data_IF_725344633834
#
_entry.id   IF_725344633834
#
_cell.length_a   1.000
_cell.length_b   1.000
_cell.length_c   1.000
_cell.angle_alpha   90.00
_cell.angle_beta   90.00
_cell.angle_gamma   90.00
#
_symmetry.space_group_name_H-M   'P 1'
#
loop_
_entity.id
_entity.type
_entity.pdbx_description
1 polymer ?
#
# COMPACT_ATOMS: atom_id res chain seq x y z
N UNK A 1 14.59 1.01 -9.99
CA UNK A 1 13.48 1.68 -9.37
C UNK A 1 13.77 2.00 -8.17
N UNK A 2 14.00 2.83 -7.63
CA UNK A 2 14.56 4.23 -6.58
C UNK A 2 13.06 4.94 -5.93
N UNK A 3 12.23 3.97 -5.29
CA UNK A 3 11.32 5.12 -4.96
C UNK A 3 11.45 5.21 -3.14
N UNK A 4 11.28 6.31 -3.21
CA UNK A 4 11.64 6.55 -1.48
C UNK A 4 11.05 6.09 -0.84
N UNK A 5 11.18 5.34 0.40
CA UNK A 5 10.64 4.82 1.49
C UNK A 5 10.35 3.39 0.79
N UNK A 6 10.36 3.06 -0.05
CA UNK A 6 10.43 1.63 -0.55
C UNK A 6 11.54 0.54 0.05
N UNK A 7 11.35 -0.67 0.70
CA UNK A 7 12.04 -1.65 1.37
C UNK A 7 12.03 -2.63 0.78
N UNK A 8 10.69 -3.31 0.72
CA UNK A 8 10.58 -4.73 -0.20
C UNK A 8 9.09 -4.84 -0.86
N UNK A 9 9.33 -5.87 -1.59
CA UNK A 9 8.03 -5.86 -2.05
C UNK A 9 8.40 -7.85 -2.52
N UNK A 10 6.83 -8.47 -2.79
CA UNK A 10 6.70 -9.66 -3.21
C UNK A 10 5.12 -9.74 -3.69
N UNK A 11 5.25 -10.83 -4.95
CA UNK A 11 4.09 -10.84 -5.32
C UNK A 11 3.58 -12.51 -5.37
N UNK A 12 2.43 -12.71 -5.02
CA UNK A 12 1.55 -14.08 -4.41
C UNK A 12 0.31 -13.67 -5.86
N UNK A 13 0.57 -15.09 -6.05
CA UNK A 13 -0.83 -15.71 -7.10
C UNK A 13 -1.60 -16.79 -6.00
N UNK A 14 -3.28 -16.79 -5.91
CA UNK A 14 -3.85 -17.64 -5.37
C UNK A 14 -3.71 -19.31 -5.78
N UNK A 15 -3.21 -19.65 -4.90
CA UNK A 15 -3.33 -21.27 -5.20
C UNK A 15 -4.64 -21.58 -5.91
N UNK A 16 -5.78 -21.33 -5.63
CA UNK A 16 -6.90 -21.90 -6.43
C UNK A 16 -7.25 -20.73 -7.33
N UNK A 17 -7.03 -19.87 -7.77
CA UNK A 17 -7.26 -18.93 -8.88
C UNK A 17 -5.98 -18.20 -9.46
N UNK A 18 -5.34 -18.80 -10.38
CA UNK A 18 -4.09 -17.80 -10.64
C UNK A 18 -4.23 -16.67 -11.20
N UNK A 19 -5.84 -16.21 -11.59
CA UNK A 19 -6.02 -15.24 -12.68
C UNK A 19 -6.05 -13.72 -11.07
N UNK A 20 -5.91 -14.26 -9.77
CA UNK A 20 -5.54 -13.36 -8.96
C UNK A 20 -4.56 -13.07 -8.31
N UNK A 21 -3.71 -11.94 -8.57
CA UNK A 21 -2.62 -11.56 -8.14
C UNK A 21 -2.47 -10.81 -6.75
N UNK A 22 -1.91 -11.07 -5.84
CA UNK A 22 -1.55 -9.99 -4.49
C UNK A 22 -0.44 -9.45 -4.78
N UNK A 23 0.09 -8.52 -4.23
CA UNK A 23 1.17 -7.67 -4.57
C UNK A 23 1.28 -7.15 -2.93
N UNK A 24 2.25 -7.63 -2.13
CA UNK A 24 2.80 -7.39 -0.84
C UNK A 24 3.73 -6.04 -1.10
N UNK A 25 4.14 -5.20 -0.39
CA UNK A 25 5.08 -4.08 -0.24
C UNK A 25 5.21 -3.51 0.90
N UNK A 26 6.24 -3.09 1.46
CA UNK A 26 6.99 -2.80 2.38
C UNK A 26 7.85 -1.35 1.97
N UNK A 27 6.94 -0.74 2.90
CA UNK A 27 7.02 0.81 2.63
C UNK A 27 7.73 1.45 4.11
N UNK A 28 8.76 2.25 3.93
CA UNK A 28 8.96 2.85 5.64
C UNK A 28 8.19 3.88 6.11
N UNK A 29 6.83 4.82 5.38
CA UNK A 29 5.74 5.06 5.82
C UNK A 29 4.43 4.92 4.55
N UNK A 30 4.03 5.21 5.23
CA UNK A 30 2.23 5.47 4.56
C UNK A 30 2.40 6.87 3.62
N UNK A 31 3.18 7.61 4.07
CA UNK A 31 3.35 8.95 3.20
C UNK A 31 3.81 8.34 2.09
N UNK A 32 4.68 7.56 2.30
CA UNK A 32 6.12 7.07 1.36
C UNK A 32 4.87 6.44 0.15
N UNK A 33 4.41 5.12 0.76
CA UNK A 33 3.71 4.84 -0.16
C UNK A 33 1.86 5.73 -0.93
N UNK A 34 1.88 6.95 -0.17
CA UNK A 34 0.60 7.42 -0.81
C UNK A 34 1.46 8.07 -2.05
N UNK A 35 2.85 8.76 -1.72
CA UNK A 35 3.34 9.55 -3.18
C UNK A 35 3.68 8.40 -4.30
N UNK A 36 3.57 7.13 -4.01
CA UNK A 36 4.09 6.34 -4.84
C UNK A 36 2.97 6.22 -5.70
N UNK A 37 1.58 6.09 -5.24
CA UNK A 37 0.45 5.78 -5.04
C UNK A 37 -0.30 6.74 -6.28
N UNK A 38 0.40 7.89 -5.84
CA UNK A 38 -0.10 9.14 -7.11
C UNK A 38 0.90 9.18 -7.86
N UNK A 39 2.20 8.57 -8.13
CA UNK A 39 3.22 9.46 -8.87
C UNK A 39 2.29 9.10 -10.36
N UNK A 40 3.03 9.92 -11.03
CA UNK A 40 2.71 9.78 -12.44
C UNK A 40 2.51 8.50 -13.31
N UNK A 41 4.26 8.06 -13.09
CA UNK A 41 4.49 6.89 -14.19
C UNK A 41 3.31 5.70 -13.30
N UNK A 42 3.54 5.72 -11.57
CA UNK A 42 2.33 4.82 -11.49
C UNK A 42 1.18 4.17 -11.54
N UNK A 43 0.63 5.73 -11.90
CA UNK A 43 -0.85 6.07 -12.73
C UNK A 43 -0.91 5.43 -14.27
N UNK A 44 0.49 5.96 -14.95
CA UNK A 44 0.69 4.93 -16.12
C UNK A 44 0.42 3.51 -16.50
N UNK A 45 1.10 2.85 -14.96
CA UNK A 45 1.60 1.51 -15.06
C UNK A 45 -0.03 1.36 -14.85
N UNK A 46 -0.63 1.52 -13.74
CA UNK A 46 -2.06 1.11 -13.24
C UNK A 46 -3.00 1.28 -14.56
N UNK A 47 -2.83 2.53 -15.33
CA UNK A 47 -3.90 2.31 -16.54
C UNK A 47 -3.64 1.06 -17.58
N UNK A 48 -2.46 1.09 -17.87
CA UNK A 48 -1.91 -0.06 -18.70
C UNK A 48 -2.59 -1.49 -17.98
N UNK A 49 -2.49 -1.99 -16.65
CA UNK A 49 -2.63 -2.63 -15.97
C UNK A 49 -4.56 -2.75 -16.25
N UNK A 50 -4.88 -1.45 -15.83
CA UNK A 50 -6.78 -1.89 -15.90
C UNK A 50 -7.59 -2.40 -17.01
N UNK A 51 -6.76 -2.39 -18.35
CA UNK A 51 -6.88 -2.80 -19.46
C UNK A 51 -7.05 -4.66 -19.60
N UNK A 52 -6.30 -4.62 -18.65
CA UNK A 52 -6.44 -6.53 -18.45
C UNK A 52 -6.68 -7.13 -17.50
N UNK A 53 -7.46 -6.06 -16.53
CA UNK A 53 -7.79 -6.69 -15.13
C UNK A 53 -9.39 -6.29 -15.39
N UNK A 54 -10.35 -7.43 -14.74
CA UNK A 54 -11.96 -7.50 -15.07
C UNK A 54 -12.28 -6.38 -14.06
N UNK A 55 -11.84 -5.77 -13.16
CA UNK A 55 -11.99 -5.07 -11.54
C UNK A 55 -11.14 -4.35 -11.29
N UNK A 56 -10.59 -3.08 -11.65
CA UNK A 56 -9.54 -1.80 -10.72
C UNK A 56 -8.91 -2.92 -9.25
N UNK A 57 -7.96 -2.39 -9.27
CA UNK A 57 -7.19 -3.03 -7.91
C UNK A 57 -7.29 -2.38 -6.94
N UNK A 58 -7.37 -2.62 -5.89
CA UNK A 58 -8.00 -2.87 -4.58
C UNK A 58 -6.35 -2.79 -3.85
N UNK A 59 -6.60 -1.73 -3.03
CA UNK A 59 -5.38 -1.72 -2.02
C UNK A 59 -5.77 -0.99 -0.76
N UNK A 60 -5.05 -1.62 0.18
CA UNK A 60 -5.37 -1.99 1.61
C UNK A 60 -4.15 -1.89 2.46
N UNK A 61 -3.85 -0.64 3.18
CA UNK A 61 -2.72 -0.56 4.28
C UNK A 61 -2.67 -1.22 5.34
N UNK A 62 -1.33 -1.91 5.55
CA UNK A 62 -1.16 -2.38 6.56
C UNK A 62 -0.32 -2.17 7.83
N UNK A 63 -0.51 -2.33 9.26
CA UNK A 63 0.26 -1.64 10.10
C UNK A 63 0.86 -2.98 10.95
N UNK A 64 2.12 -2.64 11.33
CA UNK A 64 2.57 -3.97 12.20
C UNK A 64 1.63 -4.09 13.67
N UNK A 65 1.29 -5.12 14.25
CA UNK A 65 0.41 -5.13 15.19
C UNK A 65 0.77 -4.30 16.48
N UNK A 66 2.13 -4.00 16.68
CA UNK A 66 2.39 -3.31 18.11
C UNK A 66 1.80 -1.96 17.65
N UNK A 67 1.51 -1.44 16.54
CA UNK A 67 0.70 -0.18 16.86
C UNK A 67 -0.97 -0.11 16.90
N UNK A 68 -1.54 -1.56 16.63
CA UNK A 68 -2.83 -1.56 17.35
C UNK A 68 -3.42 -0.42 17.83
N UNK A 69 -2.77 0.30 18.83
CA UNK A 69 -3.48 1.14 19.76
C UNK A 69 -3.82 2.27 19.31
N UNK A 70 -2.76 2.76 18.24
CA UNK A 70 -2.57 3.89 17.46
C UNK A 70 -3.79 3.64 16.29
N UNK A 71 -3.73 2.20 15.64
CA UNK A 71 -4.72 1.86 14.16
C UNK A 71 -6.29 2.16 14.59
N UNK A 72 -6.58 1.91 15.70
CA UNK A 72 -7.75 1.75 16.41
C UNK A 72 -8.32 2.84 16.82
N UNK A 73 -7.56 4.23 16.96
CA UNK A 73 -7.86 5.44 17.17
C UNK A 73 -7.84 6.63 15.84
N UNK A 74 -7.60 5.87 14.57
CA UNK A 74 -7.37 6.14 13.60
C UNK A 74 -5.80 6.53 12.91
N UNK A 75 -5.11 5.89 11.74
CA UNK A 75 -3.89 6.42 11.54
C UNK A 75 -3.44 7.09 10.60
N UNK A 76 -2.53 8.07 10.64
CA UNK A 76 -1.45 8.30 12.16
C UNK A 76 -2.83 8.86 12.98
N UNK A 77 -2.19 8.00 14.68
CA UNK A 77 -3.13 8.72 15.74
C UNK A 77 -3.06 10.33 15.43
N UNK A 78 -4.52 10.72 15.91
CA UNK A 78 -4.52 12.39 15.94
C UNK A 78 -3.61 12.37 17.18
N UNK A 79 -3.01 13.79 17.06
CA UNK A 79 -1.90 13.78 18.06
C UNK A 79 -2.74 14.68 19.33
N UNK A 80 -2.38 14.12 20.16
CA UNK A 80 -2.89 14.34 21.96
C UNK A 80 -2.59 15.59 22.40
N UNK A 81 -3.30 16.13 23.59
CA UNK A 81 -2.97 17.23 24.28
C UNK A 81 -1.37 17.29 24.53
N UNK A 82 -1.39 15.87 25.81
CA UNK A 82 -0.04 15.32 26.39
C UNK A 82 1.18 15.36 25.46
N UNK A 83 1.21 15.45 23.43
CA UNK A 83 2.44 14.81 22.88
C UNK A 83 2.44 16.44 22.48
N UNK A 84 2.07 17.66 23.41
CA UNK A 84 2.55 19.05 23.05
C UNK A 84 3.29 19.53 24.32
#
# INVERSE_FOLDING_TARGET
>A
MNQKGYISGETLICAENTNKVTVISIWETLKDWNNWKTNKKRIEIDALLNELQEKPTQYEPYVYSKYWAAASLGFPRPLQEHDL
#
